data_IF_086457381124
#
_entry.id   IF_086457381124
#
_cell.length_a   1.000
_cell.length_b   1.000
_cell.length_c   1.000
_cell.angle_alpha   90.00
_cell.angle_beta   90.00
_cell.angle_gamma   90.00
#
_symmetry.space_group_name_H-M   'P 1'
#
loop_
_entity.id
_entity.type
_entity.pdbx_description
1 polymer ?
#
# COMPACT_ATOMS: atom_id res chain seq x y z
N UNK A 1 -70.69 18.67 -22.48
CA UNK A 1 -69.10 18.04 -20.88
C UNK A 1 -69.32 16.55 -21.33
N UNK A 2 -70.05 16.02 -22.34
CA UNK A 2 -69.92 14.49 -22.03
C UNK A 2 -68.53 14.26 -23.09
N UNK A 3 -68.24 15.20 -24.11
CA UNK A 3 -67.07 14.69 -25.51
C UNK A 3 -65.29 15.03 -24.59
N UNK A 4 -65.44 16.06 -23.27
CA UNK A 4 -64.59 15.82 -23.20
C UNK A 4 -63.78 14.69 -22.32
N UNK A 5 -64.79 14.36 -21.28
CA UNK A 5 -64.91 13.11 -20.51
C UNK A 5 -63.99 12.02 -20.95
N UNK A 6 -65.08 11.97 -22.67
CA UNK A 6 -64.65 10.57 -23.36
C UNK A 6 -63.47 10.56 -23.61
N UNK A 7 -62.53 11.52 -24.07
CA UNK A 7 -61.19 12.21 -24.64
C UNK A 7 -60.38 11.79 -23.65
N UNK A 8 -60.36 12.26 -22.52
CA UNK A 8 -59.89 11.72 -21.15
C UNK A 8 -59.52 9.90 -20.76
N UNK A 9 -60.94 9.51 -21.06
CA UNK A 9 -60.55 7.73 -20.50
C UNK A 9 -59.73 7.27 -21.78
N UNK A 10 -60.02 7.95 -22.97
CA UNK A 10 -59.27 7.21 -23.89
C UNK A 10 -58.23 6.83 -24.09
N UNK A 11 -57.33 8.75 -23.43
CA UNK A 11 -55.91 8.75 -23.18
C UNK A 11 -55.41 8.19 -22.10
N UNK A 12 -56.23 7.13 -21.01
CA UNK A 12 -55.92 6.99 -19.78
C UNK A 12 -55.76 5.31 -20.41
N UNK A 13 -56.63 4.66 -21.02
CA UNK A 13 -56.70 3.23 -21.09
C UNK A 13 -55.74 3.26 -21.97
N UNK A 14 -55.23 3.99 -23.06
CA UNK A 14 -53.88 3.96 -23.39
C UNK A 14 -52.19 4.38 -23.14
N UNK A 15 -52.17 4.83 -22.30
CA UNK A 15 -51.23 5.05 -21.10
C UNK A 15 -51.25 3.55 -20.23
N UNK A 16 -52.66 3.24 -19.77
CA UNK A 16 -52.12 1.93 -18.85
C UNK A 16 -51.73 1.07 -20.04
N UNK A 17 -52.00 0.78 -21.18
CA UNK A 17 -52.63 -0.52 -22.35
C UNK A 17 -50.44 -0.59 -22.79
N UNK A 18 -50.05 0.97 -22.37
CA UNK A 18 -48.33 0.71 -23.15
C UNK A 18 -47.70 0.56 -21.82
N UNK A 19 -48.39 0.78 -20.93
CA UNK A 19 -47.21 0.62 -18.94
C UNK A 19 -47.47 -0.72 -18.88
N UNK A 20 -48.91 -1.60 -19.05
CA UNK A 20 -49.18 -3.00 -19.26
C UNK A 20 -47.70 -4.05 -20.15
N UNK A 21 -47.96 -3.16 -21.38
CA UNK A 21 -46.87 -4.21 -22.24
C UNK A 21 -45.41 -3.60 -22.36
N UNK A 22 -45.14 -2.71 -21.40
CA UNK A 22 -43.38 -2.61 -20.40
C UNK A 22 -43.58 -3.48 -19.99
N UNK A 23 -44.17 -3.95 -19.40
CA UNK A 23 -44.23 -4.91 -18.07
C UNK A 23 -44.05 -6.78 -18.61
N UNK A 24 -44.91 -6.82 -19.50
CA UNK A 24 -45.41 -8.61 -20.19
C UNK A 24 -44.58 -8.48 -20.91
N UNK A 25 -43.34 -7.35 -21.54
CA UNK A 25 -42.27 -7.52 -21.99
C UNK A 25 -41.11 -8.96 -21.58
N UNK A 26 -40.92 -9.86 -21.56
CA UNK A 26 -39.31 -10.36 -21.03
C UNK A 26 -38.20 -9.28 -21.31
N UNK A 27 -37.87 -9.06 -20.12
CA UNK A 27 -36.58 -8.58 -20.12
C UNK A 27 -35.86 -9.87 -20.51
N UNK A 28 -35.55 -9.95 -21.84
CA UNK A 28 -34.02 -11.37 -21.89
C UNK A 28 -33.73 -10.20 -20.99
N UNK A 29 -32.97 -11.04 -19.78
CA UNK A 29 -32.10 -11.50 -18.49
C UNK A 29 -31.05 -11.69 -19.58
N UNK A 30 -30.38 -10.37 -20.45
CA UNK A 30 -29.09 -10.84 -20.82
C UNK A 30 -28.81 -10.98 -19.39
N UNK A 31 -27.95 -12.50 -19.09
CA UNK A 31 -26.81 -12.83 -18.76
C UNK A 31 -25.71 -12.01 -19.16
N UNK A 32 -25.43 -10.72 -18.32
CA UNK A 32 -24.46 -10.55 -17.98
C UNK A 32 -23.40 -11.60 -17.09
N UNK A 33 -23.08 -12.43 -17.47
CA UNK A 33 -22.41 -12.73 -16.89
C UNK A 33 -21.15 -11.67 -16.32
N UNK A 34 -21.33 -11.54 -15.26
CA UNK A 34 -20.16 -10.82 -14.05
C UNK A 34 -18.94 -11.66 -14.59
N UNK A 35 -18.33 -11.24 -15.68
CA UNK A 35 -16.96 -11.48 -15.40
C UNK A 35 -16.56 -10.12 -14.54
N UNK A 36 -16.58 -10.69 -13.49
CA UNK A 36 -15.69 -10.11 -12.34
C UNK A 36 -14.50 -9.81 -13.04
N UNK A 37 -14.77 -8.17 -13.37
CA UNK A 37 -13.51 -7.03 -13.59
C UNK A 37 -13.06 -7.70 -12.52
N UNK A 38 -11.42 -9.23 -12.82
CA UNK A 38 -10.58 -8.70 -12.19
C UNK A 38 -9.98 -7.07 -12.36
N UNK A 39 -10.12 -6.52 -11.36
CA UNK A 39 -9.11 -5.09 -11.24
C UNK A 39 -7.77 -5.79 -11.79
N UNK A 40 -7.47 -5.00 -12.94
CA UNK A 40 -5.77 -5.55 -13.35
C UNK A 40 -5.29 -4.45 -12.48
N UNK A 41 -4.77 -5.43 -11.43
CA UNK A 41 -3.65 -5.36 -10.51
C UNK A 41 -2.30 -4.95 -11.55
N UNK A 42 -2.45 -3.95 -11.58
CA UNK A 42 -1.16 -3.25 -12.27
C UNK A 42 0.34 -4.24 -12.03
N UNK A 43 0.76 -5.04 -12.73
CA UNK A 43 2.19 -5.46 -12.01
C UNK A 43 2.45 -4.75 -11.87
N UNK A 44 3.58 -5.53 -10.36
CA UNK A 44 4.61 -4.67 -9.49
C UNK A 44 5.60 -5.11 -10.27
N UNK A 45 6.12 -3.56 -10.26
CA UNK A 45 8.07 -3.99 -11.00
C UNK A 45 8.86 -4.74 -10.29
N UNK A 46 9.34 -5.39 -10.25
CA UNK A 46 10.34 -6.36 -9.84
C UNK A 46 11.00 -5.63 -8.63
N UNK A 47 11.84 -6.36 -7.77
CA UNK A 47 12.04 -5.25 -6.22
C UNK A 47 13.59 -6.09 -6.00
N UNK A 48 14.24 -5.70 -5.36
CA UNK A 48 15.22 -6.64 -4.28
C UNK A 48 14.61 -7.50 -3.70
N UNK A 49 14.74 -8.39 -3.48
CA UNK A 49 14.36 -9.89 -2.12
C UNK A 49 14.84 -9.22 -1.00
N UNK A 50 13.54 -9.75 -0.29
CA UNK A 50 13.52 -9.11 1.18
C UNK A 50 14.38 -10.50 2.49
N UNK A 51 15.55 -9.28 3.39
CA UNK A 51 16.26 -9.64 4.38
C UNK A 51 14.85 -10.26 5.34
N UNK A 52 15.14 -11.02 6.30
CA UNK A 52 14.42 -11.12 7.77
C UNK A 52 14.38 -9.72 8.20
N UNK A 53 13.15 -9.35 8.98
CA UNK A 53 13.00 -8.36 9.79
C UNK A 53 12.63 -8.32 11.54
N UNK A 54 13.45 -9.23 12.23
CA UNK A 54 13.58 -10.16 13.40
C UNK A 54 12.15 -11.15 13.46
N UNK A 55 11.37 -11.05 13.68
CA UNK A 55 9.73 -12.11 13.96
C UNK A 55 9.16 -11.83 13.15
N UNK A 56 9.10 -10.86 12.50
CA UNK A 56 7.66 -10.08 11.79
C UNK A 56 7.91 -10.94 10.34
N UNK A 57 6.32 -11.27 9.95
CA UNK A 57 6.19 -12.08 8.58
C UNK A 57 5.46 -11.31 7.73
N UNK A 58 5.70 -10.57 6.86
CA UNK A 58 5.30 -9.54 6.00
C UNK A 58 5.68 -10.18 4.25
N UNK A 59 4.76 -10.05 3.59
CA UNK A 59 4.90 -10.10 2.29
C UNK A 59 6.05 -9.68 1.53
N UNK A 60 6.58 -9.37 0.53
CA UNK A 60 8.03 -8.67 -0.10
C UNK A 60 7.17 -7.77 -1.07
N UNK A 61 7.34 -6.56 -1.69
CA UNK A 61 6.87 -5.68 -2.25
C UNK A 61 7.67 -5.64 -3.62
N UNK A 62 6.73 -6.55 -4.63
CA UNK A 62 7.56 -6.93 -5.92
C UNK A 62 8.61 -8.41 -6.09
N UNK A 63 8.22 -8.81 -4.79
CA UNK A 63 9.55 -9.82 -4.98
C UNK A 63 9.48 -10.79 -3.65
N UNK A 64 10.37 -12.22 -3.97
CA UNK A 64 10.73 -13.29 -2.77
C UNK A 64 11.21 -12.44 -1.91
N UNK A 65 10.89 -13.18 -0.57
CA UNK A 65 11.76 -13.43 0.48
C UNK A 65 12.97 -14.38 0.64
N UNK A 66 14.15 -14.07 1.19
CA UNK A 66 15.40 -14.64 1.48
C UNK A 66 15.84 -14.56 2.56
N UNK A 67 16.64 -15.75 3.18
CA UNK A 67 16.87 -15.85 4.43
C UNK A 67 18.21 -14.84 4.47
N UNK A 68 19.04 -14.17 3.90
CA UNK A 68 20.33 -13.54 4.13
C UNK A 68 20.00 -12.46 5.21
N UNK A 69 19.89 -12.65 6.23
CA UNK A 69 19.87 -11.64 7.50
C UNK A 69 21.39 -10.87 7.57
N UNK A 70 21.00 -9.73 8.19
CA UNK A 70 22.28 -9.56 8.63
C UNK A 70 22.41 -8.99 10.38
N UNK A 71 23.66 -8.80 10.76
CA UNK A 71 23.11 -8.38 12.13
C UNK A 71 22.36 -7.42 12.55
N UNK A 72 22.96 -6.14 11.74
CA UNK A 72 21.75 -5.17 12.21
C UNK A 72 21.07 -4.78 10.79
N UNK A 73 19.88 -4.19 11.38
CA UNK A 73 18.47 -4.35 10.29
C UNK A 73 18.10 -2.91 10.47
N UNK A 74 18.03 -2.16 9.55
CA UNK A 74 17.05 -0.37 9.63
C UNK A 74 15.89 -0.63 9.32
N UNK A 75 14.86 -0.64 9.59
CA UNK A 75 13.66 -0.81 8.92
C UNK A 75 13.00 0.63 8.57
N UNK A 76 12.89 1.12 7.53
CA UNK A 76 11.97 2.67 7.48
C UNK A 76 10.24 1.93 7.33
N UNK A 77 9.73 2.40 8.50
CA UNK A 77 8.15 2.40 7.43
C UNK A 77 7.82 3.57 7.09
N UNK A 78 7.14 3.19 5.96
CA UNK A 78 6.86 4.78 4.97
C UNK A 78 5.29 4.18 4.27
N UNK A 79 4.87 5.41 3.84
CA UNK A 79 3.59 5.02 3.07
C UNK A 79 3.80 6.07 1.39
N UNK A 80 3.20 5.42 0.49
CA UNK A 80 3.49 6.64 -1.17
C UNK A 80 2.70 7.89 -1.06
N UNK A 81 1.48 8.36 -0.03
CA UNK A 81 1.31 9.17 -0.11
C UNK A 81 1.69 10.26 1.39
N UNK A 82 2.69 9.95 1.83
CA UNK A 82 3.47 10.70 3.12
C UNK A 82 4.60 11.18 2.65
N UNK A 83 4.23 12.53 2.23
CA UNK A 83 5.54 13.81 1.76
C UNK A 83 6.51 13.85 2.92
N UNK A 84 6.96 13.43 4.24
CA UNK A 84 8.53 13.74 4.81
C UNK A 84 8.67 12.21 4.27
N UNK A 85 8.13 10.74 3.94
CA UNK A 85 9.06 10.00 3.72
C UNK A 85 9.41 9.74 2.50
N UNK A 86 9.17 10.52 1.47
CA UNK A 86 9.42 10.89 0.22
C UNK A 86 10.91 11.42 0.16
N UNK A 87 10.59 12.57 0.93
CA UNK A 87 12.43 13.11 1.32
C UNK A 87 13.20 12.32 2.16
N UNK A 88 12.77 11.11 2.92
CA UNK A 88 13.58 10.64 3.45
C UNK A 88 14.32 9.36 2.92
N UNK A 89 13.18 8.94 2.18
CA UNK A 89 13.34 7.49 1.50
C UNK A 89 15.01 7.42 0.74
N UNK A 90 15.37 8.68 -0.23
CA UNK A 90 16.53 9.02 -0.72
C UNK A 90 17.54 8.83 0.45
N UNK A 91 17.49 9.44 1.34
CA UNK A 91 18.35 9.60 2.66
C UNK A 91 18.48 7.67 3.19
N UNK A 92 17.53 7.31 3.46
CA UNK A 92 17.70 5.77 3.83
C UNK A 92 18.58 4.94 2.26
N UNK A 93 18.27 5.13 1.15
CA UNK A 93 19.10 4.66 0.28
C UNK A 93 20.51 5.18 -0.04
N UNK A 94 21.12 6.36 0.56
CA UNK A 94 22.37 6.50 1.13
C UNK A 94 22.66 5.81 1.78
N UNK A 95 21.92 5.49 3.10
CA UNK A 95 22.18 4.81 4.44
C UNK A 95 22.54 3.80 4.06
N UNK A 96 21.86 3.04 2.87
CA UNK A 96 21.90 1.49 2.48
C UNK A 96 23.58 1.46 1.64
N UNK A 97 23.48 2.19 0.66
CA UNK A 97 24.86 2.04 0.22
C UNK A 97 26.24 2.20 0.74
N UNK A 98 26.17 3.21 1.85
CA UNK A 98 27.33 3.49 2.95
C UNK A 98 27.36 2.63 3.82
N UNK A 99 26.70 1.61 4.17
CA UNK A 99 27.17 0.63 5.22
C UNK A 99 26.13 -0.58 4.72
N UNK A 100 26.95 -0.89 3.79
CA UNK A 100 26.56 -2.36 3.27
C UNK A 100 26.63 -3.53 3.97
N UNK A 101 27.38 -3.56 5.20
CA UNK A 101 26.81 -4.55 6.17
C UNK A 101 25.81 -4.56 6.67
N UNK A 102 24.98 -3.40 6.95
CA UNK A 102 23.50 -3.07 7.51
C UNK A 102 22.54 -3.90 6.45
N UNK A 103 21.92 -4.29 7.04
CA UNK A 103 20.28 -4.42 5.93
C UNK A 103 19.78 -3.15 6.10
N UNK A 104 19.08 -1.93 4.94
CA UNK A 104 18.27 -1.19 5.40
C UNK A 104 17.30 -1.86 4.55
N UNK A 105 15.60 -1.46 5.16
CA UNK A 105 14.89 -2.24 4.34
C UNK A 105 13.28 -1.15 4.36
N UNK A 106 12.47 -1.16 3.60
CA UNK A 106 11.16 -0.66 3.50
C UNK A 106 10.06 -1.49 4.49
N UNK A 107 9.49 -0.90 4.87
CA UNK A 107 7.88 -1.58 5.04
C UNK A 107 7.06 -0.41 4.84
N UNK A 108 6.46 -0.44 3.68
CA UNK A 108 5.09 0.16 2.98
C UNK A 108 3.46 -0.17 3.78
N UNK A 109 3.16 0.65 4.75
CA UNK A 109 2.15 0.55 5.53
C UNK A 109 0.87 0.82 4.45
N UNK A 110 0.43 0.44 3.78
CA UNK A 110 -0.78 1.17 3.10
C UNK A 110 -1.11 -0.13 2.22
N UNK A 111 -2.24 -0.33 1.89
CA UNK A 111 -3.11 -1.24 0.64
C UNK A 111 -2.54 -0.90 -0.48
N UNK A 112 -2.36 -0.14 -1.02
CA UNK A 112 -1.79 0.04 -2.62
C UNK A 112 -0.25 -0.16 -2.76
N UNK A 113 -0.07 -1.63 -3.07
CA UNK A 113 1.20 -1.85 -3.19
C UNK A 113 1.84 -1.38 -4.52
N UNK A 114 1.00 -1.41 -5.86
CA UNK A 114 1.46 -0.85 -6.85
C UNK A 114 1.98 0.43 -6.77
N UNK A 115 1.15 1.56 -6.01
CA UNK A 115 1.38 2.71 -5.79
C UNK A 115 2.97 3.15 -5.20
N UNK A 116 2.86 1.61 -3.55
CA UNK A 116 4.02 1.50 -3.34
C UNK A 116 5.88 1.51 -4.26
N UNK A 117 5.13 0.44 -5.14
CA UNK A 117 6.57 0.15 -6.08
C UNK A 117 6.88 1.45 -7.10
N UNK A 118 5.77 1.70 -7.23
CA UNK A 118 5.97 3.04 -8.30
C UNK A 118 6.73 4.36 -7.61
N UNK A 119 6.03 4.38 -6.36
CA UNK A 119 7.23 5.71 -5.46
C UNK A 119 8.80 5.25 -5.53
N UNK A 120 9.07 3.63 -5.28
CA UNK A 120 10.65 3.68 -5.08
C UNK A 120 10.98 3.71 -6.32
N UNK A 121 10.75 3.58 -7.72
CA UNK A 121 11.11 3.74 -8.55
C UNK A 121 10.95 4.78 -9.23
N UNK A 122 10.17 5.98 -8.87
CA UNK A 122 10.53 7.12 -9.28
C UNK A 122 11.70 7.87 -8.70
N UNK A 123 11.37 8.01 -7.27
CA UNK A 123 13.07 7.70 -6.39
C UNK A 123 14.39 7.39 -6.57
N UNK A 124 14.36 6.11 -7.73
CA UNK A 124 15.18 5.44 -7.88
C UNK A 124 16.08 4.60 -6.01
N UNK A 125 14.74 4.16 -5.39
CA UNK A 125 14.93 3.61 -4.35
C UNK A 125 15.33 2.12 -4.82
N UNK A 126 16.58 1.35 -4.39
CA UNK A 126 17.04 -0.06 -4.96
C UNK A 126 16.61 -0.95 -3.49
N UNK A 127 16.75 -0.56 -1.81
CA UNK A 127 16.73 -1.28 -1.36
C UNK A 127 15.20 -2.16 -1.04
N UNK A 128 15.12 -3.15 -0.39
CA UNK A 128 14.10 -3.99 -0.33
C UNK A 128 13.17 -3.55 0.86
N UNK A 129 11.91 -3.95 -0.07
CA UNK A 129 10.67 -3.18 0.64
C UNK A 129 9.65 -3.99 0.96
N UNK A 130 9.01 -4.65 1.93
CA UNK A 130 7.67 -5.30 2.36
C UNK A 130 6.35 -5.12 1.99
N UNK A 131 5.31 -5.66 1.97
CA UNK A 131 4.01 -5.12 1.89
C UNK A 131 3.81 -5.31 2.96
N UNK A 132 3.03 -4.03 3.86
CA UNK A 132 1.64 -4.16 5.15
C UNK A 132 0.35 -3.77 5.01
N UNK A 133 -0.49 -4.18 4.26
CA UNK A 133 -2.00 -3.91 4.67
C UNK A 133 -2.41 -3.47 5.67
N UNK A 134 -2.32 -4.26 6.16
CA UNK A 134 -2.53 -3.98 7.75
C UNK A 134 -2.02 -3.52 9.21
N UNK A 135 -1.36 -2.89 8.51
CA UNK A 135 -0.05 -2.43 9.82
C UNK A 135 0.53 -3.19 10.77
N UNK A 136 0.49 -4.54 10.37
CA UNK A 136 0.83 -5.57 11.41
C UNK A 136 2.01 -5.12 11.80
N UNK A 137 3.22 -4.80 11.30
CA UNK A 137 4.38 -4.22 11.77
C UNK A 137 4.55 -3.34 12.47
N UNK A 138 3.23 -2.32 12.92
CA UNK A 138 3.37 -1.50 13.65
C UNK A 138 2.88 -1.88 15.00
N UNK A 139 1.78 -2.81 14.65
CA UNK A 139 1.09 -3.23 15.66
C UNK A 139 2.07 -4.48 16.43
N UNK A 140 2.71 -5.39 15.77
CA UNK A 140 3.56 -6.02 16.82
C UNK A 140 4.45 -5.37 17.50
N UNK A 141 5.13 -4.05 17.15
CA UNK A 141 6.17 -3.77 17.57
C UNK A 141 5.18 -2.41 18.98
N UNK A 142 4.20 -2.48 19.00
CA UNK A 142 3.63 -1.49 19.83
C UNK A 142 4.21 0.45 19.24
N UNK A 143 4.48 0.10 17.72
CA UNK A 143 4.48 1.68 17.42
C UNK A 143 3.67 2.39 17.30
N UNK A 144 3.53 4.04 17.23
CA UNK A 144 2.58 4.79 17.04
C UNK A 144 2.16 4.50 16.06
N UNK A 145 0.72 5.29 15.49
CA UNK A 145 -0.03 5.21 14.19
C UNK A 145 0.49 6.47 13.33
N UNK A 146 2.11 6.81 12.81
CA UNK A 146 2.56 7.95 11.97
C UNK A 146 3.50 7.60 11.42
N UNK A 147 3.65 7.81 10.38
CA UNK A 147 5.32 7.78 8.99
C UNK A 147 5.27 8.88 8.81
N UNK A 148 6.91 8.89 8.79
CA UNK A 148 7.84 7.84 8.67
C UNK A 148 8.18 7.28 10.42
N UNK A 149 8.72 6.61 10.55
CA UNK A 149 9.04 5.22 11.89
C UNK A 149 10.47 4.71 11.27
N UNK A 150 11.47 5.34 12.01
CA UNK A 150 12.85 4.17 11.65
C UNK A 150 12.77 3.40 13.09
N UNK A 151 12.98 1.63 12.37
CA UNK A 151 13.58 1.03 13.22
C UNK A 151 14.25 0.32 13.21
N UNK A 152 15.93 -0.06 14.47
CA UNK A 152 16.34 -0.73 14.33
C UNK A 152 16.69 -2.01 15.14
N UNK A 153 17.07 -3.01 14.46
CA UNK A 153 17.28 -4.31 15.05
C UNK A 153 18.64 -4.82 14.84
N UNK A 154 19.13 -5.34 16.11
CA UNK A 154 20.56 -6.47 16.09
C UNK A 154 19.59 -7.74 15.85
N UNK A 155 20.01 -8.73 15.01
CA UNK A 155 19.19 -9.64 14.77
C UNK A 155 17.63 -9.58 15.12
N UNK A 156 16.96 -10.26 16.01
CA UNK A 156 15.47 -10.46 16.52
C UNK A 156 15.28 -9.09 17.23
N UNK A 157 16.21 -8.69 18.55
CA UNK A 157 16.44 -7.70 19.14
C UNK A 157 16.06 -6.44 18.56
N UNK A 158 15.29 -5.51 18.82
CA UNK A 158 14.97 -3.95 18.80
C UNK A 158 15.52 -3.29 19.18
N UNK A 159 16.68 -2.68 18.96
CA UNK A 159 17.78 -1.61 19.73
C UNK A 159 16.87 -0.76 20.02
N UNK A 160 16.22 0.01 18.56
CA UNK A 160 15.47 1.53 19.15
C UNK A 160 14.26 1.51 18.01
N UNK A 161 13.66 2.86 18.43
CA UNK A 161 12.60 3.65 17.72
C UNK A 161 12.76 5.01 17.57
N UNK A 162 12.75 5.61 15.86
CA UNK A 162 12.77 6.76 16.39
C UNK A 162 11.44 7.44 15.15
N UNK A 163 10.59 7.58 15.88
CA UNK A 163 9.22 8.47 15.41
C UNK A 163 9.19 9.91 14.53
N UNK A 164 10.02 9.63 14.17
CA UNK A 164 10.39 10.96 13.01
C UNK A 164 10.63 11.13 11.80
N UNK A 165 10.65 12.14 10.79
CA UNK A 165 11.52 12.42 9.65
C UNK A 165 12.64 13.03 9.86
N UNK A 166 13.77 12.50 8.90
CA UNK A 166 15.14 12.99 8.47
C UNK A 166 14.66 13.84 7.28
N UNK A 167 15.54 14.97 7.25
CA UNK A 167 15.68 15.78 6.01
C UNK A 167 17.23 15.90 5.49
N UNK A 168 18.19 14.97 6.90
CA UNK A 168 19.52 15.42 6.47
C UNK A 168 19.90 14.19 6.72
N UNK A 169 21.15 13.95 5.62
CA UNK A 169 21.55 12.41 6.25
C UNK A 169 22.57 12.14 7.21
N UNK A 170 23.45 13.20 7.67
CA UNK A 170 24.12 13.09 8.66
C UNK A 170 23.28 12.88 9.82
N UNK A 171 21.94 13.44 10.79
CA UNK A 171 21.17 13.63 11.31
C UNK A 171 20.30 12.07 11.35
N UNK A 172 20.43 11.40 10.19
CA UNK A 172 20.19 9.88 10.30
C UNK A 172 20.93 9.10 10.44
N UNK A 173 22.04 9.46 9.82
CA UNK A 173 23.38 8.17 10.06
C UNK A 173 23.80 8.69 11.34
N UNK A 174 23.19 9.54 11.98
CA UNK A 174 24.29 9.73 13.53
C UNK A 174 22.97 9.08 14.32
N UNK A 175 21.78 9.35 14.54
CA UNK A 175 20.97 8.89 15.18
C UNK A 175 20.62 7.39 14.99
N UNK A 176 21.01 6.75 14.18
CA UNK A 176 21.26 5.22 13.86
C UNK A 176 22.76 4.75 14.15
N UNK A 177 23.25 5.29 14.18
CA UNK A 177 24.82 4.58 15.11
C UNK A 177 25.05 4.97 16.51
N UNK A 178 24.11 5.88 16.86
CA UNK A 178 24.18 5.82 18.41
C UNK A 178 23.27 4.44 18.97
N UNK A 179 22.37 4.39 18.23
CA UNK A 179 21.51 3.07 18.62
C UNK A 179 22.32 1.92 18.24
N UNK A 180 23.38 1.61 17.21
CA UNK A 180 24.01 0.50 16.88
C UNK A 180 25.42 0.44 17.58
N UNK A 181 25.51 1.31 18.40
CA UNK A 181 27.23 1.50 19.22
C UNK A 181 26.81 0.72 20.46
N UNK A 182 25.36 1.09 21.24
CA UNK A 182 25.33 0.92 22.60
C UNK A 182 25.20 -0.93 22.97
#
# INVERSE_FOLDING_TARGET
MRKTIIISTAGFLLILAVLITMMLTPRDTQSQSATAEAETQQPIAARPSCPPIGEIDLPCLGAERNNQGKDITVVNLWAWWCVPCRTELPLMQQLAAENPQWAVVGVHADQDAARGAQLLTDLGIDFPSYQDDTNAFAGKLGLPSVVPITVVFRGSEKLGVIPRAFTHYNDLATAIGEMVNQ
#
